data_IF_668903094093
#
_entry.id   IF_668903094093
#
_cell.length_a   1.000
_cell.length_b   1.000
_cell.length_c   1.000
_cell.angle_alpha   90.00
_cell.angle_beta   90.00
_cell.angle_gamma   90.00
#
_symmetry.space_group_name_H-M   'P 1'
#
loop_
_entity.id
_entity.type
_entity.pdbx_description
1 polymer ?
#
# COMPACT_ATOMS: atom_id res chain seq x y z
N UNK A 1 -20.12 47.49 19.38
CA UNK A 1 -19.64 45.98 19.90
C UNK A 1 -19.64 45.45 19.17
N UNK A 2 -18.18 45.70 19.08
CA UNK A 2 -17.13 44.83 18.32
C UNK A 2 -16.09 43.83 18.88
N UNK A 3 -16.74 42.31 18.18
CA UNK A 3 -16.07 41.26 18.89
C UNK A 3 -14.47 40.97 18.85
N UNK A 4 -14.25 40.72 20.13
CA UNK A 4 -12.25 40.83 19.68
C UNK A 4 -12.10 38.98 19.18
N UNK A 5 -11.79 39.27 17.87
CA UNK A 5 -11.03 37.60 17.77
C UNK A 5 -9.71 37.37 18.31
N UNK A 6 -10.37 36.20 19.38
CA UNK A 6 -9.26 35.84 19.80
C UNK A 6 -7.85 34.87 18.63
N UNK A 7 -6.59 35.11 19.30
CA UNK A 7 -5.57 34.68 18.75
C UNK A 7 -5.73 32.84 18.36
N UNK A 8 -5.81 32.92 16.92
CA UNK A 8 -5.56 30.91 16.30
C UNK A 8 -4.41 30.62 16.67
N UNK A 9 -4.28 30.23 17.33
CA UNK A 9 -3.37 29.15 18.19
C UNK A 9 -2.85 28.25 16.54
N UNK A 10 -2.18 28.58 16.32
CA UNK A 10 -1.57 27.95 14.85
C UNK A 10 -0.69 26.29 15.57
N UNK A 11 -1.71 25.29 15.63
CA UNK A 11 -1.46 24.22 15.74
C UNK A 11 -0.83 23.49 14.58
N UNK A 12 1.14 23.21 15.08
CA UNK A 12 2.20 22.84 13.96
C UNK A 12 1.51 21.64 13.72
N UNK A 13 1.34 21.58 11.97
CA UNK A 13 1.37 20.46 11.59
C UNK A 13 2.39 19.43 11.69
N UNK A 14 2.55 18.92 12.77
CA UNK A 14 3.11 17.61 13.08
C UNK A 14 2.95 16.50 12.41
N UNK A 15 3.43 16.27 11.14
CA UNK A 15 3.93 15.21 10.15
C UNK A 15 4.38 13.98 10.43
N UNK A 16 3.61 13.10 11.09
CA UNK A 16 3.41 11.66 11.74
C UNK A 16 4.69 11.53 11.05
N UNK A 17 6.13 11.29 11.83
CA UNK A 17 7.70 10.80 11.06
C UNK A 17 7.67 10.74 9.73
N UNK A 18 8.83 11.33 9.23
CA UNK A 18 9.55 10.88 8.20
C UNK A 18 10.35 9.51 8.61
N UNK A 19 9.58 8.23 7.80
CA UNK A 19 10.59 7.12 8.05
C UNK A 19 12.19 7.47 7.77
N UNK A 20 12.33 7.52 8.92
CA UNK A 20 14.07 8.14 9.21
C UNK A 20 15.21 6.80 8.67
N UNK A 21 15.20 5.64 9.04
CA UNK A 21 15.94 4.64 8.96
C UNK A 21 15.85 3.77 7.65
N UNK A 22 14.27 3.66 7.26
CA UNK A 22 14.16 2.68 5.98
C UNK A 22 14.84 3.30 5.12
N UNK A 23 14.75 4.74 5.19
CA UNK A 23 14.98 5.31 3.36
C UNK A 23 16.32 4.91 2.85
N UNK A 24 17.30 5.12 3.34
CA UNK A 24 18.42 4.85 2.78
C UNK A 24 18.92 3.18 2.15
N UNK A 25 17.67 2.20 2.62
CA UNK A 25 18.95 0.73 2.13
C UNK A 25 17.47 0.62 1.24
N UNK A 26 16.38 1.34 1.78
CA UNK A 26 15.03 1.19 -0.08
C UNK A 26 16.00 2.05 -1.11
N UNK A 27 16.68 2.85 -0.85
CA UNK A 27 17.24 3.70 -2.01
C UNK A 27 18.36 3.02 -2.97
N UNK A 28 19.17 2.28 -2.11
CA UNK A 28 19.98 1.55 -2.40
C UNK A 28 19.43 0.25 -3.33
N UNK A 29 18.10 -0.62 -2.88
CA UNK A 29 17.66 -1.69 -3.61
C UNK A 29 16.78 -1.43 -4.76
N UNK A 30 15.79 -0.02 -4.64
CA UNK A 30 15.79 0.72 -5.74
C UNK A 30 16.17 0.66 -7.21
N UNK A 31 17.65 1.32 -6.54
CA UNK A 31 18.85 1.37 -7.82
C UNK A 31 19.16 0.03 -8.39
N UNK A 32 19.44 -1.11 -7.56
CA UNK A 32 19.09 -2.58 -8.16
C UNK A 32 18.49 -2.83 -8.74
N UNK A 33 17.37 -2.57 -8.39
CA UNK A 33 15.89 -3.12 -9.89
C UNK A 33 16.26 -2.30 -10.58
N UNK A 34 17.06 -0.96 -11.13
CA UNK A 34 16.55 0.08 -11.93
C UNK A 34 15.03 0.67 -11.75
N UNK A 35 14.84 0.98 -10.40
CA UNK A 35 13.78 1.81 -10.53
C UNK A 35 14.50 3.26 -10.09
N UNK A 36 13.61 4.62 -10.23
CA UNK A 36 14.04 5.23 -10.06
C UNK A 36 13.10 6.53 -8.72
N UNK A 37 12.20 5.93 -8.44
CA UNK A 37 11.42 6.53 -7.33
C UNK A 37 11.16 5.23 -6.09
N UNK A 38 10.40 5.95 -4.74
CA UNK A 38 9.66 5.18 -4.13
C UNK A 38 8.49 6.13 -3.55
N UNK A 39 7.39 5.56 -3.92
CA UNK A 39 5.95 5.91 -3.95
C UNK A 39 5.26 5.39 -2.67
N UNK A 40 4.35 6.33 -1.78
CA UNK A 40 3.79 5.05 -0.81
C UNK A 40 2.08 5.22 -0.92
N UNK A 41 1.71 3.88 -1.76
CA UNK A 41 0.71 4.09 -2.54
C UNK A 41 -0.30 3.44 -1.62
N UNK A 42 -0.73 2.99 -0.08
CA UNK A 42 -1.73 2.71 0.56
C UNK A 42 -0.92 2.33 1.84
N UNK A 43 -1.66 3.05 3.11
CA UNK A 43 -1.27 2.43 4.20
C UNK A 43 -2.66 1.76 5.05
N UNK A 44 -2.55 0.85 5.38
CA UNK A 44 -4.04 0.38 6.00
C UNK A 44 -3.54 -0.94 6.94
N UNK A 45 -4.73 -1.13 7.75
CA UNK A 45 -4.92 -2.16 8.75
C UNK A 45 -4.98 -3.55 7.92
N UNK A 46 -4.32 -4.64 8.23
CA UNK A 46 -4.32 -5.63 8.08
C UNK A 46 -5.97 -6.19 8.00
N UNK A 47 -6.68 -6.84 7.30
CA UNK A 47 -7.68 -7.89 7.67
C UNK A 47 -7.62 -9.01 7.97
N UNK A 48 -8.15 -9.95 8.53
CA UNK A 48 -7.99 -11.41 8.58
C UNK A 48 -8.13 -12.01 7.25
N UNK A 49 -8.89 -11.66 6.46
CA UNK A 49 -8.72 -12.24 4.75
C UNK A 49 -7.60 -11.76 4.29
N UNK A 50 -6.75 -10.57 4.83
CA UNK A 50 -5.41 -10.59 4.44
C UNK A 50 -3.99 -11.37 4.93
N UNK A 51 -4.58 -11.69 6.41
CA UNK A 51 -3.75 -12.49 6.99
C UNK A 51 -3.96 -14.08 7.07
N UNK A 52 -4.89 -14.37 6.13
CA UNK A 52 -5.64 -15.83 5.81
C UNK A 52 -5.07 -16.29 4.93
N UNK A 53 -3.89 -17.45 4.89
CA UNK A 53 -3.37 -17.94 4.85
C UNK A 53 -3.70 -19.29 3.34
N UNK A 54 -4.86 -19.15 3.68
CA UNK A 54 -5.73 -20.27 2.62
C UNK A 54 -6.18 -18.84 1.24
N UNK A 55 -6.35 -17.58 1.56
CA UNK A 55 -6.33 -16.67 0.49
C UNK A 55 -5.18 -16.03 0.00
N UNK A 56 -4.20 -16.15 0.72
CA UNK A 56 -3.02 -15.50 0.09
C UNK A 56 -3.13 -14.31 -0.47
N UNK A 57 -3.43 -13.16 -0.19
CA UNK A 57 -3.84 -12.34 -0.52
C UNK A 57 -3.68 -10.98 0.00
N UNK A 58 -3.06 -9.40 -0.28
CA UNK A 58 -3.12 -8.24 0.18
C UNK A 58 -4.41 -7.89 -0.71
N UNK A 59 -5.42 -7.10 0.12
CA UNK A 59 -6.19 -6.30 -0.93
C UNK A 59 -5.70 -4.72 -0.46
N UNK A 60 -6.06 -3.83 -1.70
CA UNK A 60 -5.53 -2.43 -1.27
C UNK A 60 -7.55 -1.34 -2.12
N UNK A 61 -8.29 -1.47 -1.28
CA UNK A 61 -9.30 -0.90 -1.54
C UNK A 61 -8.87 0.29 -2.21
N UNK A 62 -9.96 0.75 -3.16
CA UNK A 62 -9.51 1.74 -3.53
C UNK A 62 -9.74 3.50 -3.21
N UNK A 63 -10.77 3.17 -2.04
CA UNK A 63 -10.83 4.38 -1.10
C UNK A 63 -9.62 4.46 -0.17
N UNK A 64 -8.61 3.92 -0.34
CA UNK A 64 -7.53 3.96 1.02
C UNK A 64 -6.36 4.26 -0.05
N UNK A 65 -6.62 4.40 -1.23
CA UNK A 65 -5.47 4.97 -1.97
C UNK A 65 -5.08 5.77 -2.26
N UNK A 66 -3.39 6.65 -2.04
CA UNK A 66 -3.20 7.68 -1.46
C UNK A 66 -2.63 8.39 -2.81
N UNK A 67 -2.08 7.52 -3.80
CA UNK A 67 -1.41 8.22 -4.82
C UNK A 67 -1.94 7.53 -6.07
N UNK A 68 -1.88 8.20 -7.41
CA UNK A 68 -2.01 7.50 -8.72
C UNK A 68 -0.64 6.61 -9.43
N UNK A 69 -0.44 5.40 -8.67
CA UNK A 69 0.67 4.71 -9.18
C UNK A 69 0.57 3.74 -10.42
N UNK A 70 -0.14 4.16 -11.52
CA UNK A 70 -0.58 3.12 -12.28
C UNK A 70 -0.93 3.98 -13.45
N UNK A 71 -0.41 3.60 -15.19
CA UNK A 71 -0.22 4.77 -15.85
C UNK A 71 -1.81 3.87 -16.17
N UNK A 72 -2.26 4.67 -16.86
CA UNK A 72 -3.92 4.44 -18.02
C UNK A 72 -4.19 3.13 -18.22
N UNK A 73 -2.95 2.97 -19.31
CA UNK A 73 -2.95 1.69 -20.06
C UNK A 73 -3.27 0.27 -18.59
N UNK A 74 -2.28 0.45 -18.06
CA UNK A 74 -2.25 -0.77 -17.01
C UNK A 74 -3.52 -0.65 -16.13
N UNK A 75 -4.38 0.80 -15.63
CA UNK A 75 -5.68 0.97 -14.91
C UNK A 75 -6.46 -0.01 -16.40
N UNK A 76 -6.34 0.22 -17.62
CA UNK A 76 -7.13 -0.78 -18.27
C UNK A 76 -7.24 -1.81 -18.45
N UNK A 77 -6.54 -2.39 -18.37
CA UNK A 77 -5.78 -4.00 -18.71
C UNK A 77 -6.47 -4.42 -17.24
N UNK A 78 -6.09 -4.03 -15.68
CA UNK A 78 -6.70 -4.42 -15.15
C UNK A 78 -8.29 -4.62 -14.38
N UNK A 79 -8.96 -3.14 -15.35
CA UNK A 79 -10.12 -3.26 -15.47
C UNK A 79 -10.61 -4.29 -16.28
N UNK A 80 -10.06 -4.97 -17.23
CA UNK A 80 -10.66 -5.55 -18.10
C UNK A 80 -10.02 -7.34 -17.33
N UNK A 81 -9.69 -7.39 -16.17
CA UNK A 81 -9.66 -8.57 -15.31
C UNK A 81 -8.08 -9.12 -15.97
N UNK A 82 -7.19 -8.22 -16.66
CA UNK A 82 -6.09 -8.61 -16.62
C UNK A 82 -5.03 -8.80 -15.39
N UNK A 83 -4.20 -9.37 -15.45
CA UNK A 83 -2.88 -9.73 -14.04
C UNK A 83 -1.84 -8.99 -14.77
N UNK A 84 -0.98 -8.29 -14.17
CA UNK A 84 0.55 -8.27 -14.44
C UNK A 84 1.52 -8.37 -13.03
N UNK A 85 2.50 -8.83 -13.84
CA UNK A 85 3.59 -9.09 -12.46
C UNK A 85 3.90 -7.85 -11.84
N UNK A 86 4.29 -7.40 -11.02
CA UNK A 86 4.95 -6.07 -10.55
C UNK A 86 6.21 -6.50 -9.44
N UNK A 87 7.02 -5.67 -9.58
CA UNK A 87 7.77 -5.77 -8.83
C UNK A 87 7.75 -5.40 -7.22
N UNK A 88 7.99 -5.91 -6.03
CA UNK A 88 7.08 -5.70 -4.52
C UNK A 88 8.68 -5.95 -3.45
N UNK A 89 8.69 -5.42 -2.51
CA UNK A 89 9.72 -5.34 -1.84
C UNK A 89 9.10 -5.22 -0.53
N UNK A 90 9.28 -6.26 0.40
CA UNK A 90 8.65 -5.73 1.98
C UNK A 90 9.78 -5.06 2.64
N UNK A 91 9.17 -4.81 3.93
CA UNK A 91 10.03 -3.82 4.90
C UNK A 91 10.93 -4.22 5.80
N UNK A 92 10.96 -6.27 5.67
CA UNK A 92 11.78 -7.07 5.60
C UNK A 92 13.18 -7.18 4.42
N UNK A 93 13.41 -6.45 3.57
CA UNK A 93 13.81 -6.35 2.34
C UNK A 93 14.18 -7.40 1.36
N UNK A 94 12.35 -8.04 1.30
CA UNK A 94 12.39 -9.28 0.88
C UNK A 94 12.14 -8.32 -0.67
N UNK A 95 12.87 -8.86 -2.28
CA UNK A 95 12.42 -8.31 -3.03
C UNK A 95 11.72 -9.42 -3.59
N UNK A 96 11.20 -9.72 -4.36
CA UNK A 96 10.18 -10.29 -5.55
C UNK A 96 9.12 -9.99 -6.02
N UNK A 97 8.32 -10.58 -7.07
CA UNK A 97 7.51 -10.64 -8.05
C UNK A 97 6.48 -11.16 -7.15
N UNK A 98 4.91 -10.04 -7.78
CA UNK A 98 3.46 -10.22 -7.18
C UNK A 98 2.92 -10.06 -8.18
N UNK A 99 1.45 -10.53 -8.37
CA UNK A 99 0.77 -10.51 -9.02
C UNK A 99 -0.55 -9.62 -8.71
N UNK A 100 -0.32 -8.40 -9.37
CA UNK A 100 -1.65 -7.14 -9.44
C UNK A 100 -2.54 -7.68 -10.23
N UNK A 101 -3.67 -7.50 -9.64
CA UNK A 101 -5.19 -7.81 -10.46
C UNK A 101 -6.23 -7.28 -9.52
N UNK A 102 -7.47 -6.89 -10.25
CA UNK A 102 -8.62 -5.82 -9.98
C UNK A 102 -9.85 -6.81 -9.46
N UNK A 103 -10.44 -6.66 -8.47
CA UNK A 103 -11.73 -7.50 -8.44
C UNK A 103 -12.73 -6.44 -8.25
N UNK A 104 -13.66 -6.38 -9.00
CA UNK A 104 -15.05 -5.84 -8.71
C UNK A 104 -15.75 -6.09 -7.85
N UNK A 105 -16.48 -6.16 -7.16
CA UNK A 105 -17.39 -6.78 -6.48
C UNK A 105 -18.60 -6.21 -6.15
N UNK A 106 -19.76 -6.70 -6.93
CA UNK A 106 -21.31 -5.91 -6.35
C UNK A 106 -21.82 -6.20 -4.87
N UNK A 107 -21.90 -5.09 -4.59
CA UNK A 107 -23.00 -5.19 -3.07
C UNK A 107 -24.39 -5.35 -3.67
N UNK A 108 -24.67 -5.60 -2.50
CA UNK A 108 -26.65 -6.06 -2.55
C UNK A 108 -27.36 -4.35 -2.79
N UNK A 109 -26.21 -3.62 -2.44
CA UNK A 109 -27.59 -2.10 -2.86
C UNK A 109 -27.03 -1.75 -4.15
N UNK A 110 -26.50 -3.11 -5.08
CA UNK A 110 -26.20 -2.71 -6.58
C UNK A 110 -25.12 -1.55 -6.86
N UNK A 111 -24.36 -1.08 -5.67
CA UNK A 111 -22.85 -0.45 -6.03
C UNK A 111 -21.72 -1.42 -5.93
N UNK A 112 -21.40 -1.00 -7.13
CA UNK A 112 -20.00 -1.60 -7.42
C UNK A 112 -18.73 -1.18 -6.65
N UNK A 113 -17.66 -1.86 -5.58
CA UNK A 113 -16.84 -1.33 -5.18
C UNK A 113 -15.67 -2.55 -5.88
N UNK A 114 -14.69 -1.50 -6.25
CA UNK A 114 -13.23 -1.99 -6.99
C UNK A 114 -12.24 -2.20 -5.79
N UNK A 115 -11.32 -3.33 -6.08
CA UNK A 115 -10.45 -3.17 -5.09
C UNK A 115 -9.25 -3.80 -5.64
N UNK A 116 -8.07 -3.49 -5.70
CA UNK A 116 -6.45 -3.91 -6.27
C UNK A 116 -6.34 -5.34 -5.15
N UNK A 117 -5.42 -6.38 -5.71
CA UNK A 117 -5.17 -7.58 -4.81
C UNK A 117 -3.43 -7.67 -5.38
N UNK A 118 -3.07 -7.77 -4.14
CA UNK A 118 -1.93 -8.46 -4.63
C UNK A 118 -2.02 -10.22 -4.02
N UNK A 119 -1.10 -10.89 -4.77
CA UNK A 119 -0.89 -12.37 -4.87
C UNK A 119 -0.01 -13.00 -4.79
N UNK A 120 0.02 -14.27 -4.67
CA UNK A 120 1.25 -15.31 -5.23
C UNK A 120 2.21 -15.46 -3.61
N UNK A 121 3.27 -14.18 -3.66
CA UNK A 121 4.00 -14.30 -2.21
C UNK A 121 3.89 -13.71 -0.80
N UNK A 122 2.61 -13.26 -1.02
CA UNK A 122 1.91 -12.61 0.13
C UNK A 122 1.83 -13.32 1.58
N UNK A 123 1.73 -14.16 1.42
CA UNK A 123 1.90 -15.41 2.82
C UNK A 123 3.39 -15.00 3.11
N UNK A 124 3.74 -15.34 2.37
CA UNK A 124 5.78 -15.43 2.93
C UNK A 124 5.77 -14.54 3.53
N UNK A 125 5.86 -13.09 3.14
CA UNK A 125 5.82 -11.99 3.01
C UNK A 125 4.84 -11.51 4.50
N UNK A 126 3.90 -11.91 4.72
CA UNK A 126 3.39 -11.77 6.39
C UNK A 126 3.85 -12.93 7.54
N UNK A 127 4.19 -14.06 6.66
CA UNK A 127 5.51 -14.89 7.98
C UNK A 127 6.25 -14.21 8.25
N UNK A 128 7.54 -13.94 7.46
CA UNK A 128 8.66 -13.73 7.26
C UNK A 128 8.67 -12.00 8.37
N UNK A 129 7.54 -11.46 8.24
CA UNK A 129 7.14 -9.61 8.70
C UNK A 129 6.34 -10.25 10.37
N UNK A 130 6.61 -11.47 10.76
CA UNK A 130 5.19 -12.01 12.30
C UNK A 130 4.06 -11.28 12.07
N UNK A 131 3.57 -10.61 10.74
CA UNK A 131 2.37 -10.13 11.39
C UNK A 131 0.86 -10.97 11.62
N UNK A 132 0.40 -10.47 12.33
CA UNK A 132 -0.94 -10.57 13.05
C UNK A 132 -1.65 -10.11 13.40
N UNK A 133 -3.19 -10.54 13.15
CA UNK A 133 -4.19 -9.31 13.58
C UNK A 133 -4.22 -8.83 14.84
N UNK A 134 -4.59 -7.66 14.59
CA UNK A 134 -4.62 -6.69 15.84
C UNK A 134 -3.67 -5.71 16.14
N UNK A 135 -2.21 -6.78 15.67
CA UNK A 135 -1.48 -5.69 16.15
C UNK A 135 -0.92 -4.43 15.84
N UNK A 136 -1.28 -3.43 16.72
CA UNK A 136 -0.55 -2.50 16.93
C UNK A 136 1.04 -2.95 17.15
N UNK A 137 1.74 -2.53 16.40
CA UNK A 137 3.20 -2.80 16.19
C UNK A 137 3.36 -0.94 16.91
N UNK A 138 4.36 -0.60 17.51
CA UNK A 138 5.09 0.72 17.89
C UNK A 138 5.49 1.13 16.81
N UNK A 139 5.62 0.53 15.69
CA UNK A 139 5.75 1.64 14.66
C UNK A 139 4.15 0.80 13.66
N UNK A 140 3.28 1.63 13.61
CA UNK A 140 2.39 1.34 12.76
C UNK A 140 2.48 0.30 11.25
N UNK A 141 1.95 -0.23 11.37
CA UNK A 141 2.33 -1.28 10.38
C UNK A 141 1.27 -0.74 8.86
N UNK A 142 1.34 0.13 8.59
CA UNK A 142 1.14 0.18 6.89
C UNK A 142 1.79 -0.12 6.29
N UNK A 143 1.11 -1.24 5.56
CA UNK A 143 1.64 -1.81 4.45
C UNK A 143 2.13 -1.02 3.49
N UNK A 144 3.38 -0.24 3.46
CA UNK A 144 3.71 0.36 2.23
C UNK A 144 4.20 -0.53 0.98
N UNK A 145 2.74 -0.42 0.47
CA UNK A 145 3.06 -1.20 -1.04
C UNK A 145 3.68 -0.04 -1.91
N UNK A 146 4.93 -0.60 -2.10
CA UNK A 146 6.19 0.93 -3.22
C UNK A 146 6.36 -0.16 -3.93
N UNK A 147 5.85 0.67 -5.44
CA UNK A 147 5.39 0.36 -6.50
C UNK A 147 7.15 0.74 -7.27
N UNK A 148 7.71 0.23 -7.57
CA UNK A 148 9.38 0.88 -8.76
C UNK A 148 8.56 1.08 -9.62
N UNK A 149 8.71 2.58 -10.23
CA UNK A 149 8.53 3.08 -11.64
C UNK A 149 9.92 3.05 -11.98
N UNK A 150 9.98 1.95 -13.20
CA UNK A 150 11.03 2.25 -14.31
C UNK A 150 11.06 3.12 -14.89
N UNK A 151 11.97 3.77 -15.69
CA UNK A 151 12.21 4.82 -16.71
C UNK A 151 12.12 4.46 -17.71
#
# INVERSE_FOLDING_TARGET
MGSRKGPKVDVPNVNPNPLPELCEEFKHMIEQMAGTEMTMVIQKTLTMTDLNTDHSRLSMPFGQIQVNFLREEEKQNLSQRRKMEVPFMAASQMVGKMILGQWDMRKDSGNMSSVYVLTTYWNEVAKNNELKHGMWSKFGLSVLVMLINFA
#
